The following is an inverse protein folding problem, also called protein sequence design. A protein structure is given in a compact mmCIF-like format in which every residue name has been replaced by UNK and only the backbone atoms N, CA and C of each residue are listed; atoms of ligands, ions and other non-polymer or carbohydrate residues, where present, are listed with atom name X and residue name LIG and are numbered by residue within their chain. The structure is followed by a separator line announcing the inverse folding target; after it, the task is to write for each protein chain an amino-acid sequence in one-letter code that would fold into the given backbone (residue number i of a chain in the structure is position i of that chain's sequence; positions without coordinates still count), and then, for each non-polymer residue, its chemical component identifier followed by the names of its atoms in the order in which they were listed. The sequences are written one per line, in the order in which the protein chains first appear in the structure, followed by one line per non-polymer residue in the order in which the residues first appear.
data_IF_530651453896
#
_entry.id   IF_530651453896
#
_cell.length_a   1.000
_cell.length_b   1.000
_cell.length_c   1.000
_cell.angle_alpha   90.00
_cell.angle_beta   90.00
_cell.angle_gamma   90.00
#
_symmetry.space_group_name_H-M   'P 1'
#
loop_
_entity.id
_entity.type
_entity.pdbx_description
1 polymer ?
#
# COMPACT_ATOMS: atom_id res chain seq x y z
N UNK A 1 -7.26 -14.25 19.04
CA UNK A 1 -7.04 -14.67 17.72
C UNK A 1 -6.79 -13.52 17.19
N UNK A 2 -5.98 -13.83 16.23
CA UNK A 2 -5.10 -13.67 15.16
C UNK A 2 -5.43 -13.21 14.26
N UNK A 3 -5.87 -11.82 14.08
CA UNK A 3 -6.38 -10.77 13.57
C UNK A 3 -5.29 -10.67 11.97
N UNK A 4 -4.89 -11.81 11.34
CA UNK A 4 -4.05 -12.00 9.91
C UNK A 4 -5.16 -11.05 8.81
N UNK A 5 -4.78 -10.66 7.69
CA UNK A 5 -5.47 -10.48 6.84
C UNK A 5 -6.16 -11.75 6.20
N UNK A 6 -7.70 -11.24 5.46
CA UNK A 6 -7.82 -12.44 4.67
C UNK A 6 -7.39 -12.58 3.48
N UNK A 7 -7.17 -13.10 2.48
CA UNK A 7 -6.82 -13.14 1.00
C UNK A 7 -8.17 -13.67 0.76
N UNK A 8 -9.02 -13.17 0.14
CA UNK A 8 -10.16 -13.63 -0.53
C UNK A 8 -9.61 -14.43 -1.92
N UNK A 9 -10.36 -15.18 -2.16
CA UNK A 9 -10.86 -15.99 -3.60
C UNK A 9 -10.35 -15.06 -4.02
N UNK A 10 -11.01 -13.56 -4.22
CA UNK A 10 -11.02 -12.38 -5.46
C UNK A 10 -9.66 -12.01 -5.64
N UNK A 11 -8.37 -12.47 -4.65
CA UNK A 11 -6.80 -11.94 -5.30
C UNK A 11 -6.80 -10.82 -3.88
N UNK A 12 -7.40 -10.53 -3.03
CA UNK A 12 -6.76 -9.29 -2.59
C UNK A 12 -7.30 -9.66 -1.19
N UNK A 13 -6.34 -9.05 -0.06
CA UNK A 13 -6.45 -9.06 1.12
C UNK A 13 -7.62 -7.70 1.86
N UNK A 14 -7.94 -8.23 2.82
CA UNK A 14 -8.93 -7.95 3.67
C UNK A 14 -9.35 -8.36 4.84
N UNK A 15 -9.78 -7.04 5.80
CA UNK A 15 -10.04 -7.65 7.26
C UNK A 15 -8.83 -7.48 8.36
N UNK A 16 -8.23 -6.40 7.38
CA UNK A 16 -6.77 -6.22 8.77
C UNK A 16 -7.10 -5.62 9.83
N UNK A 17 -7.02 -6.06 11.29
CA UNK A 17 -6.85 -5.08 12.52
C UNK A 17 -6.78 -3.87 12.28
N UNK A 18 -7.20 -3.04 13.70
CA UNK A 18 -7.79 -1.71 13.15
C UNK A 18 -6.42 -1.02 13.88
N UNK A 19 -4.97 -1.65 14.31
CA UNK A 19 -4.08 -1.41 14.46
C UNK A 19 -2.94 -0.64 13.67
N UNK A 20 -2.26 -0.42 14.13
CA UNK A 20 -0.88 0.01 13.50
C UNK A 20 -0.12 -1.10 12.77
N UNK A 21 -0.11 -2.26 12.90
CA UNK A 21 0.11 -3.82 12.51
C UNK A 21 -0.80 -3.74 11.22
N UNK A 22 -1.94 -3.89 11.60
CA UNK A 22 -3.03 -3.84 10.07
C UNK A 22 -3.04 -2.93 9.19
N UNK A 23 -2.46 -1.48 9.31
CA UNK A 23 -2.55 -0.62 8.88
C UNK A 23 -0.98 -1.04 7.85
N UNK A 24 0.26 -1.33 8.39
CA UNK A 24 1.28 -1.92 7.86
C UNK A 24 0.80 -2.73 6.81
N UNK A 25 0.52 -3.65 7.19
CA UNK A 25 0.03 -5.17 6.26
C UNK A 25 -1.02 -4.81 4.97
N UNK A 26 -1.75 -3.54 5.47
CA UNK A 26 -2.91 -3.36 4.53
C UNK A 26 -1.90 -2.52 3.17
N UNK A 27 -0.93 -1.46 3.82
CA UNK A 27 -0.19 -0.84 2.88
C UNK A 27 1.01 -1.48 1.89
N UNK A 28 1.85 -2.46 2.46
CA UNK A 28 2.38 -3.32 2.10
C UNK A 28 1.77 -4.38 0.56
N UNK A 29 0.71 -5.11 1.32
CA UNK A 29 -0.45 -5.58 0.24
C UNK A 29 -0.69 -4.74 -0.99
N UNK A 30 -1.04 -3.75 -1.03
CA UNK A 30 -1.13 -2.37 -1.67
C UNK A 30 0.07 -2.55 -2.81
N UNK A 31 1.27 -2.63 -2.18
CA UNK A 31 2.53 -3.47 -3.64
C UNK A 31 2.15 -3.89 -4.65
N UNK A 32 1.30 -4.76 -4.23
CA UNK A 32 1.19 -6.35 -4.96
C UNK A 32 0.19 -6.49 -6.30
N UNK A 33 -1.12 -4.93 -5.37
CA UNK A 33 -2.15 -5.12 -6.84
C UNK A 33 -1.97 -3.93 -8.13
N UNK A 34 -0.69 -2.73 -7.97
CA UNK A 34 -0.75 -1.63 -8.28
C UNK A 34 -0.13 -2.53 -10.00
N UNK A 35 1.01 -3.43 -9.49
CA UNK A 35 1.51 -3.62 -10.87
C UNK A 35 1.38 -4.63 -11.65
N UNK A 36 -0.53 -5.64 -11.29
CA UNK A 36 -0.75 -6.38 -12.15
C UNK A 36 -1.99 -5.66 -12.78
N UNK A 37 -2.20 -5.17 -14.02
CA UNK A 37 -3.68 -5.01 -14.24
C UNK A 37 -4.85 -5.46 -14.33
N UNK A 38 -4.86 -7.03 -13.98
CA UNK A 38 -5.84 -7.81 -14.04
C UNK A 38 -6.34 -7.84 -12.73
N UNK A 39 -5.31 -7.70 -11.41
CA UNK A 39 -5.52 -7.72 -9.91
C UNK A 39 -6.14 -6.45 -9.99
N UNK A 40 -5.40 -5.27 -9.82
CA UNK A 40 -5.66 -4.06 -10.02
C UNK A 40 -7.49 -3.90 -10.13
N UNK A 41 -7.85 -4.33 -11.38
CA UNK A 41 -8.98 -4.01 -11.40
C UNK A 41 -10.28 -4.91 -10.68
N UNK A 42 -9.58 -5.74 -9.97
CA UNK A 42 -10.23 -6.08 -8.70
C UNK A 42 -10.28 -6.09 -7.37
N UNK A 43 -9.05 -5.65 -6.86
CA UNK A 43 -9.08 -4.97 -5.80
C UNK A 43 -8.45 -3.79 -5.43
N UNK A 44 -8.57 -2.93 -6.50
CA UNK A 44 -8.32 -1.08 -5.97
C UNK A 44 -10.01 -0.75 -5.59
N UNK A 45 -11.11 -1.25 -6.16
CA UNK A 45 -12.26 -0.59 -5.85
C UNK A 45 -12.35 -1.01 -4.67
N UNK A 46 -12.30 -1.55 -4.03
CA UNK A 46 -11.83 -2.41 -2.31
C UNK A 46 -11.04 -1.89 -1.38
N UNK A 47 -9.44 -1.62 -2.17
CA UNK A 47 -8.34 -1.25 -1.44
C UNK A 47 -8.08 0.11 -1.04
N UNK A 48 -8.51 0.84 -1.77
CA UNK A 48 -8.66 2.39 -1.66
C UNK A 48 -10.15 3.07 -1.13
N UNK A 49 -9.27 4.13 -0.36
CA UNK A 49 -10.04 5.32 -0.01
C UNK A 49 -11.67 5.86 -0.89
N UNK A 50 -12.75 6.15 -0.34
CA UNK A 50 -13.54 6.65 -1.47
C UNK A 50 -13.24 8.13 -1.62
N UNK A 51 -13.04 8.42 -3.16
CA UNK A 51 -12.20 9.71 -3.24
C UNK A 51 -12.51 9.97 -4.78
N UNK A 52 -11.86 10.77 -5.30
CA UNK A 52 -11.81 11.07 -6.61
C UNK A 52 -10.73 9.95 -7.62
N UNK A 53 -9.70 9.53 -6.65
CA UNK A 53 -8.26 9.38 -6.85
C UNK A 53 -8.95 7.56 -6.94
N UNK A 54 -9.75 6.99 -6.18
CA UNK A 54 -10.13 5.81 -6.55
C UNK A 54 -10.92 5.37 -7.59
N UNK A 55 -11.52 6.28 -8.21
CA UNK A 55 -12.27 6.43 -9.63
C UNK A 55 -11.69 6.35 -10.82
N UNK A 56 -10.26 7.15 -10.12
CA UNK A 56 -9.37 7.24 -11.55
C UNK A 56 -8.48 6.21 -11.74
N UNK A 57 -8.20 4.97 -10.41
CA UNK A 57 -7.43 4.15 -10.01
C UNK A 57 -8.11 3.03 -10.94
N UNK A 58 -9.25 3.29 -10.27
CA UNK A 58 -10.28 1.82 -10.74
C UNK A 58 -10.54 1.83 -12.61
N UNK A 59 -10.82 3.25 -12.64
CA UNK A 59 -11.18 3.61 -14.30
C UNK A 59 -9.51 3.09 -15.39
N UNK A 60 -8.31 3.02 -15.24
CA UNK A 60 -6.95 3.01 -15.45
C UNK A 60 -6.91 1.54 -15.79
N UNK A 61 -7.33 0.75 -13.93
CA UNK A 61 -7.13 -0.49 -14.06
C UNK A 61 -7.97 -1.42 -14.99
N UNK A 62 -9.67 -0.82 -15.55
CA UNK A 62 -10.41 -1.59 -16.28
C UNK A 62 -10.05 -1.05 -17.85
N UNK A 63 -8.88 -0.33 -18.18
CA UNK A 63 -8.14 -0.20 -19.61
C UNK A 63 -7.20 -1.45 -19.28
N UNK A 64 -6.59 -1.94 -18.40
CA UNK A 64 -5.71 -2.92 -18.27
C UNK A 64 -4.51 -1.68 -18.52
N UNK A 65 -4.71 -0.82 -17.70
CA UNK A 65 -3.21 0.01 -17.56
C UNK A 65 -2.70 -0.29 -16.22
N UNK A 66 -1.29 -0.55 -15.83
CA UNK A 66 -1.02 -1.14 -14.61
C UNK A 66 -1.04 0.32 -13.94
N UNK A 67 -1.31 0.62 -12.66
CA UNK A 67 -1.05 1.75 -11.76
C UNK A 67 0.30 2.03 -11.20
N UNK A 68 0.85 1.24 -11.48
CA UNK A 68 2.47 1.38 -10.97
C UNK A 68 2.94 0.28 -11.43
N UNK A 69 4.67 0.70 -11.30
CA UNK A 69 5.55 -0.47 -11.85
C UNK A 69 5.58 -1.29 -10.84
N UNK A 70 6.49 -2.80 -10.71
CA UNK A 70 6.37 -3.82 -9.84
C UNK A 70 7.38 -2.78 -9.07
N UNK A 71 7.38 -3.46 -8.01
CA UNK A 71 7.57 -2.76 -6.29
C UNK A 71 8.59 -3.87 -6.00
N UNK A 72 9.91 -4.14 -4.97
CA UNK A 72 9.98 -4.71 -4.03
C UNK A 72 10.19 -4.23 -2.43
N UNK A 73 9.39 -4.61 -1.81
CA UNK A 73 9.52 -3.94 -0.20
C UNK A 73 10.58 -4.28 -0.08
N UNK A 74 11.22 -3.56 0.92
CA UNK A 74 12.81 -4.24 1.97
C UNK A 74 12.54 -3.45 2.89
N UNK A 75 11.67 -2.82 3.12
CA UNK A 75 11.77 -2.20 4.82
C UNK A 75 10.35 -0.93 5.33
N UNK A 76 9.80 -0.62 6.00
CA UNK A 76 9.25 -0.13 6.65
C UNK A 76 9.39 0.95 7.40
N UNK A 77 9.00 2.31 7.72
CA UNK A 77 8.83 3.38 9.01
C UNK A 77 7.19 3.34 9.12
N UNK A 78 6.12 3.06 10.06
CA UNK A 78 5.61 3.80 10.95
C UNK A 78 5.59 5.41 10.88
N UNK A 79 5.30 6.34 10.40
CA UNK A 79 5.51 7.44 10.65
C UNK A 79 4.42 8.00 12.01
N UNK A 80 2.89 7.80 11.70
CA UNK A 80 2.00 8.14 12.36
C UNK A 80 0.87 7.31 12.38
N UNK A 81 0.39 6.87 13.23
CA UNK A 81 -1.22 6.31 13.86
C UNK A 81 -1.80 6.91 14.65
N UNK A 82 -3.12 7.33 14.70
CA UNK A 82 -4.42 7.69 15.11
C UNK A 82 -5.30 7.15 15.47
N UNK A 83 -5.39 5.52 15.28
CA UNK A 83 -6.47 4.72 15.68
C UNK A 83 -7.46 4.97 14.45
N UNK A 84 -7.09 5.75 13.68
CA UNK A 84 -8.37 6.12 12.05
C UNK A 84 -7.94 6.33 11.16
N UNK A 85 -6.38 7.16 11.04
CA UNK A 85 -5.61 6.96 10.01
C UNK A 85 -4.08 7.01 10.70
N UNK A 86 -3.30 6.16 9.26
CA UNK A 86 -1.84 5.79 9.51
C UNK A 86 -1.08 6.59 8.66
N UNK A 87 0.01 7.10 8.61
CA UNK A 87 1.04 6.82 7.69
C UNK A 87 2.39 6.33 7.35
N UNK A 88 2.61 5.33 6.67
CA UNK A 88 3.47 4.30 6.50
C UNK A 88 4.66 4.38 5.29
N UNK A 89 5.42 4.73 5.58
CA UNK A 89 6.71 4.81 4.46
C UNK A 89 7.49 3.07 3.94
N UNK A 90 6.62 2.18 3.08
CA UNK A 90 7.49 1.29 2.37
C UNK A 90 9.33 2.06 1.72
N UNK A 91 10.00 1.26 2.02
CA UNK A 91 11.08 1.49 1.27
C UNK A 91 11.54 0.41 0.40
N UNK A 92 11.03 0.53 -0.87
CA UNK A 92 10.79 0.09 -1.72
C UNK A 92 11.85 -0.33 -2.80
N UNK A 93 12.39 -1.51 -3.79
CA UNK A 93 13.09 -1.08 -4.79
C UNK A 93 12.59 -1.53 -6.01
N UNK A 94 12.56 -0.61 -7.15
CA UNK A 94 12.04 -0.21 -8.03
C UNK A 94 13.14 -0.92 -8.99
N UNK A 95 12.03 -1.34 -10.32
CA UNK A 95 12.60 -2.49 -11.41
C UNK A 95 13.90 -2.09 -11.76
N UNK A 96 14.39 -0.40 -11.27
CA UNK A 96 15.62 -0.35 -12.46
C UNK A 96 16.81 -0.14 -11.26
N UNK A 97 16.47 -1.07 -9.87
CA UNK A 97 16.97 -0.74 -8.74
C UNK A 97 17.44 -0.48 -7.50
N UNK A 98 16.84 1.67 -8.52
CA UNK A 98 17.27 2.16 -7.22
C UNK A 98 15.62 2.23 -5.99
N UNK A 99 16.09 2.70 -4.78
CA UNK A 99 15.29 2.50 -3.59
C UNK A 99 14.77 4.13 -3.71
N UNK A 100 13.89 3.47 -3.26
CA UNK A 100 12.75 4.92 -2.97
C UNK A 100 11.65 4.64 -1.72
N UNK A 101 10.99 5.70 -1.88
CA UNK A 101 10.03 5.56 0.17
C UNK A 101 8.61 5.45 -0.70
N UNK A 102 7.74 4.59 -0.75
CA UNK A 102 6.61 4.71 -0.72
C UNK A 102 5.90 5.42 0.14
N UNK A 103 5.16 6.46 0.41
CA UNK A 103 4.50 7.40 1.49
C UNK A 103 3.02 6.79 1.30
N UNK A 104 2.80 6.38 2.05
CA UNK A 104 1.50 5.60 2.06
C UNK A 104 0.65 6.48 3.10
N UNK A 105 -0.34 7.26 2.54
CA UNK A 105 -1.73 7.48 3.83
C UNK A 105 -2.84 6.19 4.04
N UNK A 106 -2.97 6.06 4.96
CA UNK A 106 -4.39 5.48 5.08
C UNK A 106 -5.52 5.84 6.22
N UNK A 107 -6.61 5.30 5.38
CA UNK A 107 -7.80 5.62 6.41
C UNK A 107 -8.78 4.21 6.97
N UNK A 108 -9.04 4.44 8.48
CA UNK A 108 -10.20 3.12 8.42
C UNK A 108 -11.59 3.58 8.20
N UNK A 109 -11.81 2.87 6.95
CA UNK A 109 -13.14 2.93 6.55
C UNK A 109 -13.64 1.81 6.05
N UNK A 110 -15.13 1.58 6.04
CA UNK A 110 -15.80 0.46 6.18
C UNK A 110 -15.23 -0.41 6.56
N UNK A 111 -14.87 -0.92 8.13
CA UNK A 111 -14.01 -1.71 8.44
C UNK A 111 -13.10 -2.22 8.31
N UNK A 112 -12.38 -1.03 7.59
CA UNK A 112 -10.79 -2.43 6.82
C UNK A 112 -10.12 -0.77 6.77
N UNK A 113 -8.88 -0.67 6.77
CA UNK A 113 -7.74 0.06 6.30
C UNK A 113 -7.71 0.11 4.81
N UNK A 114 -7.54 1.64 4.24
CA UNK A 114 -8.11 1.99 2.73
C UNK A 114 -7.41 2.41 2.25
N UNK A 115 -6.39 3.06 1.30
CA UNK A 115 -5.50 3.67 1.13
C UNK A 115 -5.74 4.92 0.34
N UNK A 116 -5.08 5.53 0.73
CA UNK A 116 -5.49 7.39 -0.36
C UNK A 116 -4.66 7.43 -0.99
N UNK A 117 -5.22 7.77 -1.99
CA UNK A 117 -4.29 8.03 -3.59
C UNK A 117 -4.39 9.80 -4.29
N UNK A 118 -3.63 9.82 -4.57
CA UNK A 118 -4.00 11.50 -5.17
C UNK A 118 -4.99 11.16 -6.15
N UNK A 119 -5.38 12.41 -6.31
CA UNK A 119 -6.60 12.85 -7.89
C UNK A 119 -6.19 11.93 -8.91
N UNK A 120 -4.99 11.67 -9.58
CA UNK A 120 -4.81 10.74 -10.46
C UNK A 120 -5.06 9.00 -10.55
N UNK A 121 -4.92 8.68 -9.40
CA UNK A 121 -5.13 7.89 -8.94
C UNK A 121 -3.58 7.10 -8.28
N UNK A 122 -2.62 7.56 -8.02
CA UNK A 122 -1.26 6.89 -7.84
C UNK A 122 -1.02 7.54 -6.43
N UNK A 123 -0.35 6.32 -5.95
CA UNK A 123 0.64 6.78 -4.55
C UNK A 123 1.71 7.04 -4.83
N UNK A 124 2.07 8.40 -4.77
CA UNK A 124 3.46 9.17 -4.91
C UNK A 124 4.58 8.17 -4.54
N UNK A 125 5.31 7.84 -4.81
CA UNK A 125 6.89 7.21 -4.74
C UNK A 125 8.08 8.23 -4.78
N UNK A 126 8.38 9.05 -3.25
CA UNK A 126 9.57 10.08 -3.22
C UNK A 126 10.37 9.14 -2.96
N UNK A 127 11.95 9.78 -3.72
CA UNK A 127 13.27 9.55 -3.41
C UNK A 127 13.45 9.46 -1.52
N UNK A 128 13.75 8.60 -0.97
CA UNK A 128 13.98 8.09 0.67
C UNK A 128 14.96 9.68 0.74
N UNK A 129 14.97 10.48 2.08
CA UNK A 129 15.47 11.12 2.82
C UNK A 129 16.05 10.21 3.38
N UNK A 130 17.58 10.33 3.55
CA UNK A 130 18.67 9.11 4.18
C UNK A 130 18.09 9.17 5.44
N UNK A 131 17.29 9.98 6.24
CA UNK A 131 17.08 9.45 7.94
C UNK A 131 15.88 8.67 8.19
N UNK A 132 15.04 8.21 6.88
CA UNK A 132 14.49 6.79 6.74
C UNK A 132 14.85 5.66 6.32
N UNK A 133 15.91 6.10 5.49
CA UNK A 133 16.83 4.41 5.68
C UNK A 133 17.82 4.19 6.50
N UNK A 134 17.79 5.32 7.77
CA UNK A 134 18.64 4.77 8.60
C UNK A 134 18.48 4.35 10.01
N UNK A 135 16.63 4.52 9.91
CA UNK A 135 15.78 4.17 10.97
C UNK A 135 15.15 2.90 10.99
N UNK A 136 14.88 2.30 9.57
CA UNK A 136 14.18 0.73 8.97
C UNK A 136 14.14 0.18 9.94
N UNK A 137 12.71 -0.47 9.51
CA UNK A 137 12.72 -1.88 10.45
C UNK A 137 12.90 -3.02 8.72
N UNK A 138 13.95 -3.18 8.63
CA UNK A 138 13.98 -4.28 7.13
C UNK A 138 13.55 -5.77 7.47
N UNK A 139 12.40 -6.04 6.29
CA UNK A 139 11.88 -6.99 5.71
C UNK A 139 13.04 -8.62 6.15
N UNK A 140 12.67 -9.32 7.52
CA UNK A 140 13.50 -10.74 7.76
C UNK A 140 15.08 -10.05 8.42
N UNK A 141 15.09 -9.77 9.37
CA UNK A 141 16.23 -10.01 10.09
C UNK A 141 16.82 -11.21 9.52
N UNK A 142 16.93 -11.95 8.87
CA UNK A 142 18.03 -13.26 8.95
C UNK A 142 19.64 -13.09 7.98
N UNK A 143 20.42 -13.69 8.91
CA UNK A 143 21.84 -13.45 8.80
C UNK A 143 23.20 -12.34 7.91
#
# INVERSE_FOLDING_TARGET
MTAGAFHNGAGYWSCYSRTPEGALYAAYNATQYCADPNLAARALPQTLADGPGKAAATAAARRNDAPCSPLSPAGFVMQSYDGTNATVYLLVTTATGALGAAGTNLVWQHGDWKIKVDASGHNPIAAVPAMAAADNTPWGANG
#
